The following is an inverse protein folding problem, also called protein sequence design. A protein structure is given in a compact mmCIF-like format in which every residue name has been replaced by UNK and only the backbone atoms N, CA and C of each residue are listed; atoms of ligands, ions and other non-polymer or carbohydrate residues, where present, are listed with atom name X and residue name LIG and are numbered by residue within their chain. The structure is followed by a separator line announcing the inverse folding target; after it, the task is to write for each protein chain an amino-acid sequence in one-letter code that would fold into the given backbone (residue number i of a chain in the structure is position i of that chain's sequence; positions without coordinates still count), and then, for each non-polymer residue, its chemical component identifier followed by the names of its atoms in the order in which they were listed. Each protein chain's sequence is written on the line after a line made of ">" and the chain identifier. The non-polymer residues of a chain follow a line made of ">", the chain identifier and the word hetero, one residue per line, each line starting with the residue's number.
data_IF_582780107226
#
_entry.id   IF_582780107226
#
_cell.length_a   1.000
_cell.length_b   1.000
_cell.length_c   1.000
_cell.angle_alpha   90.00
_cell.angle_beta   90.00
_cell.angle_gamma   90.00
#
_symmetry.space_group_name_H-M   'P 1'
#
loop_
_entity.id
_entity.type
_entity.pdbx_description
1 polymer ?
#
# COMPACT_ATOMS: atom_id res chain seq x y z
N UNK A 1 21.33 -16.41 -1.49
CA UNK A 1 22.45 -14.96 -1.61
C UNK A 1 21.87 -14.25 -3.30
N UNK A 2 21.18 -13.38 -2.99
CA UNK A 2 21.19 -12.25 -4.33
C UNK A 2 22.43 -11.88 -4.94
N UNK A 3 23.46 -11.70 -3.84
CA UNK A 3 24.29 -11.07 -4.73
C UNK A 3 25.46 -11.51 -3.43
N UNK A 4 26.65 -11.11 -3.61
CA UNK A 4 28.12 -11.45 -2.60
C UNK A 4 27.71 -10.41 -1.46
N UNK A 5 27.96 -10.62 -0.76
CA UNK A 5 27.81 -10.07 0.95
C UNK A 5 26.27 -9.26 0.98
N UNK A 6 25.31 -9.66 0.44
CA UNK A 6 23.92 -9.36 0.77
C UNK A 6 23.02 -10.79 1.36
N UNK A 7 22.52 -10.61 2.42
CA UNK A 7 21.66 -11.42 3.26
C UNK A 7 20.02 -11.01 3.30
N UNK A 8 19.41 -12.03 2.39
CA UNK A 8 17.66 -11.31 3.03
C UNK A 8 17.27 -12.28 3.47
N UNK A 9 16.72 -11.82 4.50
CA UNK A 9 15.85 -12.55 5.54
C UNK A 9 14.76 -12.33 5.73
N UNK A 10 13.55 -13.41 4.93
CA UNK A 10 12.95 -13.21 5.03
C UNK A 10 11.64 -13.67 6.17
N UNK A 11 10.28 -12.84 6.39
CA UNK A 11 9.64 -13.59 7.59
C UNK A 11 8.23 -13.58 6.98
N UNK A 12 7.79 -14.70 5.47
CA UNK A 12 6.54 -14.42 5.29
C UNK A 12 5.35 -14.94 6.19
N UNK A 13 4.22 -14.59 6.00
CA UNK A 13 3.31 -15.13 6.80
C UNK A 13 2.78 -16.68 6.16
N UNK A 14 2.46 -17.61 7.16
CA UNK A 14 2.06 -18.89 6.54
C UNK A 14 0.23 -18.81 6.40
N UNK A 15 -0.06 -18.16 7.11
CA UNK A 15 -1.58 -17.73 7.68
C UNK A 15 -1.63 -16.42 7.86
N UNK A 16 -3.45 -16.39 7.85
CA UNK A 16 -3.61 -15.25 7.49
C UNK A 16 -3.19 -14.21 8.87
N UNK A 17 -3.20 -14.64 10.26
CA UNK A 17 -3.06 -13.76 11.37
C UNK A 17 -2.23 -15.20 11.86
N UNK A 18 -0.85 -14.69 12.48
CA UNK A 18 -0.01 -15.43 12.43
C UNK A 18 0.19 -15.32 14.30
N UNK A 19 -0.35 -14.51 15.09
CA UNK A 19 -0.71 -13.95 16.33
C UNK A 19 0.70 -14.05 17.15
N UNK A 20 1.56 -13.77 15.99
CA UNK A 20 3.31 -13.89 17.01
C UNK A 20 4.30 -13.15 15.68
N UNK A 21 4.96 -12.28 15.99
CA UNK A 21 6.18 -11.94 15.77
C UNK A 21 7.02 -12.68 15.15
N UNK A 22 6.67 -13.15 13.48
CA UNK A 22 7.88 -13.81 12.38
C UNK A 22 9.06 -13.45 12.19
N UNK A 23 9.33 -11.41 13.03
CA UNK A 23 10.54 -11.57 12.21
C UNK A 23 11.80 -11.51 13.79
N UNK A 24 11.48 -12.13 14.39
CA UNK A 24 11.84 -12.80 15.52
C UNK A 24 13.43 -13.30 15.42
N UNK A 25 13.77 -14.00 14.11
CA UNK A 25 14.31 -15.05 14.03
C UNK A 25 15.46 -14.24 13.32
N UNK A 26 15.47 -12.79 12.69
CA UNK A 26 16.24 -12.34 12.24
C UNK A 26 17.27 -12.06 13.23
N UNK A 27 16.94 -11.80 14.30
CA UNK A 27 18.17 -11.68 15.42
C UNK A 27 19.10 -12.39 15.47
N UNK A 28 19.11 -13.48 14.99
CA UNK A 28 19.72 -14.48 15.67
C UNK A 28 20.21 -15.17 14.32
N UNK A 29 19.86 -14.67 13.27
CA UNK A 29 20.81 -15.12 11.76
C UNK A 29 22.65 -14.91 11.87
N UNK A 30 22.96 -15.55 11.20
CA UNK A 30 24.76 -15.63 11.17
C UNK A 30 24.88 -15.22 9.98
N UNK A 31 24.36 -13.82 9.87
CA UNK A 31 24.78 -13.08 8.68
C UNK A 31 25.40 -11.36 8.68
N UNK A 32 26.07 -11.19 9.94
CA UNK A 32 26.29 -10.35 10.49
C UNK A 32 27.77 -9.23 9.03
N UNK A 33 28.65 -10.21 8.59
CA UNK A 33 28.97 -10.22 7.59
C UNK A 33 28.85 -9.29 6.44
N UNK A 34 27.10 -9.77 6.19
CA UNK A 34 26.34 -9.08 5.19
C UNK A 34 25.57 -7.70 5.50
N UNK A 35 25.18 -6.77 4.39
CA UNK A 35 24.06 -6.14 4.10
C UNK A 35 23.14 -7.11 4.66
N UNK A 36 22.14 -6.67 5.85
CA UNK A 36 20.93 -7.83 5.95
C UNK A 36 19.70 -6.46 5.73
N UNK A 37 19.15 -7.11 4.60
CA UNK A 37 17.61 -6.42 4.39
C UNK A 37 16.43 -7.58 4.88
N UNK A 38 15.95 -7.29 5.76
CA UNK A 38 14.92 -7.95 6.39
C UNK A 38 13.29 -7.95 5.09
N UNK A 39 12.82 -8.77 5.01
CA UNK A 39 11.77 -8.79 4.29
C UNK A 39 10.05 -9.39 4.82
N UNK A 40 9.12 -8.35 5.28
CA UNK A 40 8.43 -8.88 6.22
C UNK A 40 6.74 -8.61 5.90
N UNK A 41 5.85 -9.06 6.27
CA UNK A 41 4.51 -8.95 6.25
C UNK A 41 3.52 -8.97 7.33
N UNK A 42 3.13 -7.25 7.78
CA UNK A 42 2.14 -7.36 8.93
C UNK A 42 2.59 -6.28 9.61
N UNK A 43 1.12 -6.24 10.27
CA UNK A 43 1.53 -4.59 11.17
C UNK A 43 2.35 -4.24 12.50
N UNK A 44 3.37 -3.04 12.44
CA UNK A 44 3.72 -2.76 13.38
C UNK A 44 2.85 -2.16 14.72
N UNK A 45 3.67 -2.40 15.87
CA UNK A 45 3.31 -2.18 17.14
C UNK A 45 2.85 -0.37 16.85
N UNK A 46 1.40 -0.20 17.69
CA UNK A 46 1.75 1.04 17.80
C UNK A 46 1.49 2.21 16.43
N UNK A 47 1.59 1.30 15.71
CA UNK A 47 1.29 2.43 14.50
C UNK A 47 -0.28 2.32 13.42
N UNK A 48 -0.68 1.75 13.92
CA UNK A 48 -2.64 1.66 13.83
C UNK A 48 -3.22 2.36 14.17
N UNK A 49 -4.66 2.66 13.57
CA UNK A 49 -5.49 3.41 14.97
C UNK A 49 -6.53 1.49 14.57
N UNK A 50 -5.83 0.65 14.37
CA UNK A 50 -6.51 -0.33 14.78
C UNK A 50 -5.66 -1.68 15.70
N UNK A 51 -6.24 -0.92 16.77
CA UNK A 51 -5.08 -2.07 17.70
C UNK A 51 -5.86 -3.17 17.85
N UNK A 52 -6.08 -4.01 17.30
CA UNK A 52 -6.77 -5.40 17.03
C UNK A 52 -6.17 -6.31 18.07
N UNK A 53 -4.28 -5.88 18.53
CA UNK A 53 -3.78 -7.19 18.69
C UNK A 53 -3.15 -7.79 18.07
N UNK A 54 -3.28 -7.68 16.64
CA UNK A 54 -2.54 -8.26 15.70
C UNK A 54 -1.38 -7.48 14.81
N UNK A 55 -0.83 -6.29 15.59
CA UNK A 55 0.18 -6.39 14.86
C UNK A 55 1.27 -6.33 16.36
N UNK A 56 2.03 -7.06 15.11
CA UNK A 56 3.24 -7.75 16.42
C UNK A 56 4.62 -7.69 16.07
N UNK A 57 4.85 -7.09 14.84
CA UNK A 57 6.46 -6.52 14.55
C UNK A 57 6.51 -5.23 15.43
N UNK A 58 7.56 -5.38 16.16
CA UNK A 58 8.05 -4.16 17.08
C UNK A 58 8.74 -2.90 16.20
N UNK A 59 8.68 -1.39 17.17
CA UNK A 59 8.85 -0.35 15.47
C UNK A 59 10.44 -0.45 15.82
N UNK A 60 11.03 -0.83 16.12
CA UNK A 60 12.57 -1.01 16.02
C UNK A 60 13.40 -1.77 15.93
N UNK A 61 12.62 -3.04 15.46
CA UNK A 61 13.06 -4.36 14.30
C UNK A 61 14.09 -4.51 13.85
N UNK A 62 14.13 -3.27 13.21
CA UNK A 62 15.45 -3.06 11.89
C UNK A 62 16.21 -2.76 13.26
N UNK A 63 16.65 -2.48 14.34
CA UNK A 63 17.65 -1.72 14.67
C UNK A 63 17.78 -3.47 16.06
N UNK A 64 16.77 -3.87 16.63
CA UNK A 64 17.05 -5.03 17.35
C UNK A 64 17.80 -6.10 16.63
N UNK A 65 17.08 -6.17 15.55
CA UNK A 65 17.96 -7.00 14.53
C UNK A 65 19.13 -7.03 13.80
N UNK A 66 19.31 -5.50 14.09
CA UNK A 66 20.55 -5.35 13.11
C UNK A 66 20.44 -5.14 11.37
N UNK A 67 19.64 -4.97 10.94
CA UNK A 67 19.05 -5.19 10.01
C UNK A 67 19.53 -3.73 9.11
N UNK A 68 20.36 -3.72 7.77
CA UNK A 68 20.29 -2.41 7.24
C UNK A 68 19.19 -1.76 6.41
N UNK A 69 18.19 -2.31 6.20
CA UNK A 69 16.59 -2.14 5.92
C UNK A 69 15.75 -3.44 5.98
N UNK A 70 14.30 -2.95 6.70
CA UNK A 70 13.52 -3.73 6.90
C UNK A 70 12.34 -3.13 5.67
N UNK A 71 11.86 -4.13 4.42
CA UNK A 71 10.45 -3.88 4.01
C UNK A 71 9.64 -4.44 4.27
N UNK A 72 8.50 -3.93 4.09
CA UNK A 72 7.10 -3.99 5.19
C UNK A 72 6.28 -4.26 4.11
N UNK A 73 5.12 -4.93 4.00
CA UNK A 73 3.75 -5.20 3.19
C UNK A 73 2.74 -5.41 3.96
N UNK A 74 1.85 -5.05 3.83
CA UNK A 74 0.43 -5.35 4.96
C UNK A 74 -0.03 -3.84 4.28
N UNK A 75 0.23 -2.64 5.06
CA UNK A 75 -0.40 -1.69 5.06
C UNK A 75 -0.19 -1.35 3.43
N UNK A 76 -1.40 -0.60 3.15
CA UNK A 76 -1.79 0.06 1.25
C UNK A 76 -1.29 1.39 1.23
N UNK A 77 -0.40 2.11 1.78
CA UNK A 77 -0.44 3.40 2.00
C UNK A 77 1.40 3.43 2.01
N UNK A 78 2.14 4.16 1.95
CA UNK A 78 3.68 3.69 1.71
C UNK A 78 4.09 4.67 3.42
N UNK A 79 4.69 4.14 4.10
CA UNK A 79 4.34 4.48 5.25
C UNK A 79 6.34 4.23 6.09
N UNK A 80 6.72 5.48 6.54
CA UNK A 80 8.24 5.09 6.68
C UNK A 80 7.84 5.37 8.79
N UNK A 81 8.81 3.59 8.96
CA UNK A 81 8.68 3.88 10.53
C UNK A 81 9.40 4.00 11.40
N UNK A 82 10.54 3.67 10.39
CA UNK A 82 12.40 4.47 10.78
C UNK A 82 13.05 5.18 9.64
N UNK A 83 14.53 5.35 9.73
CA UNK A 83 15.01 5.46 8.52
C UNK A 83 15.71 3.99 7.68
N UNK A 84 14.83 3.07 8.59
CA UNK A 84 15.69 1.48 7.90
C UNK A 84 14.36 0.76 7.68
N UNK A 85 13.15 1.05 8.52
CA UNK A 85 12.17 0.25 8.20
C UNK A 85 10.74 1.28 7.84
N UNK A 86 10.23 0.65 6.79
CA UNK A 86 8.96 1.20 5.55
C UNK A 86 8.24 0.07 5.56
N UNK A 87 6.69 0.60 5.00
CA UNK A 87 5.95 -0.28 4.34
C UNK A 87 5.71 0.20 2.51
N UNK A 88 6.37 -0.33 1.56
CA UNK A 88 6.30 0.41 0.33
C UNK A 88 4.90 0.71 -0.14
N UNK A 89 3.65 0.35 0.21
CA UNK A 89 2.46 0.69 0.03
C UNK A 89 2.07 -0.25 -1.19
N UNK A 90 0.77 0.07 -2.18
CA UNK A 90 0.53 -0.91 -3.19
C UNK A 90 0.91 0.14 -4.61
N UNK A 91 1.61 -0.83 -5.21
CA UNK A 91 1.81 -1.09 -6.95
C UNK A 91 1.00 -0.64 -7.31
N UNK A 92 0.15 -1.04 -7.09
CA UNK A 92 -1.10 -0.53 -8.07
C UNK A 92 -2.91 -0.22 -7.43
N UNK A 93 -3.66 0.25 -7.59
CA UNK A 93 -5.06 0.73 -7.02
C UNK A 93 -5.93 -0.80 -7.33
N UNK A 94 -6.10 -1.27 -6.37
CA UNK A 94 -7.37 -2.38 -6.28
C UNK A 94 -8.79 -1.98 -5.76
N UNK A 95 -8.66 -1.30 -5.15
CA UNK A 95 -10.01 -0.90 -4.89
C UNK A 95 -10.56 0.90 -5.08
N UNK A 96 -11.45 1.30 -4.33
CA UNK A 96 -11.82 2.51 -4.66
C UNK A 96 -12.48 3.13 -3.07
N UNK A 97 -11.65 2.48 -2.06
CA UNK A 97 -11.52 2.92 -0.69
C UNK A 97 -10.16 3.26 -0.66
N UNK A 98 -9.23 2.93 -0.72
CA UNK A 98 -7.76 3.20 -0.76
C UNK A 98 -7.27 4.38 -1.64
N UNK A 99 -7.17 5.49 -1.25
CA UNK A 99 -6.97 6.88 -2.48
C UNK A 99 -5.26 7.04 -2.30
N UNK A 100 -4.79 6.17 -1.58
CA UNK A 100 -3.41 6.34 -1.68
C UNK A 100 -2.70 6.12 -3.08
N UNK A 101 -1.69 7.47 -3.59
CA UNK A 101 -1.03 6.93 -4.69
C UNK A 101 -0.60 5.72 -4.61
N UNK A 102 -0.71 4.96 -5.73
CA UNK A 102 -0.01 3.60 -6.18
C UNK A 102 1.33 3.84 -6.39
N UNK A 103 2.02 3.58 -6.04
CA UNK A 103 3.76 3.39 -5.99
C UNK A 103 4.75 2.38 -5.70
N UNK A 104 5.87 2.32 -5.63
CA UNK A 104 6.94 1.67 -5.36
C UNK A 104 8.22 2.26 -4.39
N UNK A 105 9.03 1.61 -3.59
CA UNK A 105 10.31 1.75 -3.29
C UNK A 105 11.11 1.57 -4.02
N UNK A 106 12.13 2.45 -3.96
CA UNK A 106 13.51 2.24 -4.30
C UNK A 106 14.50 2.27 -3.52
N UNK A 107 15.10 1.25 -3.13
CA UNK A 107 15.89 1.51 -1.44
C UNK A 107 17.27 1.05 -2.36
N UNK A 108 18.34 1.90 -2.05
CA UNK A 108 19.66 2.00 -2.09
C UNK A 108 20.21 1.53 -0.77
N UNK A 109 20.98 0.44 -0.66
CA UNK A 109 22.17 -0.11 0.30
C UNK A 109 23.44 -0.07 0.29
N UNK A 110 23.57 1.46 0.47
CA UNK A 110 25.08 2.00 0.21
C UNK A 110 26.25 0.49 0.98
N UNK A 111 25.89 0.25 2.11
CA UNK A 111 26.81 -1.03 2.63
C UNK A 111 26.06 -1.41 3.97
N UNK A 112 26.89 -2.09 4.76
CA UNK A 112 26.71 -2.74 6.02
C UNK A 112 26.83 -1.51 6.85
N UNK A 113 25.97 -1.14 7.98
CA UNK A 113 25.54 -0.10 8.95
C UNK A 113 25.31 1.14 8.22
N UNK A 114 24.81 1.35 7.09
CA UNK A 114 25.20 2.68 6.45
C UNK A 114 23.64 2.53 6.34
N UNK A 115 23.15 4.40 6.50
CA UNK A 115 21.69 4.72 6.12
C UNK A 115 21.28 4.32 4.83
N UNK A 116 20.17 3.27 4.42
CA UNK A 116 19.56 3.40 3.34
C UNK A 116 19.07 4.74 2.11
N UNK A 117 19.25 4.68 1.27
CA UNK A 117 18.42 5.93 0.61
C UNK A 117 17.03 5.41 -0.33
N UNK A 118 16.03 5.73 -0.04
CA UNK A 118 14.49 5.57 0.15
C UNK A 118 13.96 6.40 -0.98
N UNK A 119 13.54 6.29 -2.24
CA UNK A 119 12.90 7.25 -2.72
C UNK A 119 11.56 6.48 -3.62
N UNK A 120 10.43 7.28 -3.54
CA UNK A 120 9.29 6.91 -4.39
C UNK A 120 9.68 6.81 -5.78
N UNK A 121 8.64 6.10 -6.30
CA UNK A 121 8.31 5.52 -7.68
C UNK A 121 6.85 6.09 -8.20
N UNK A 122 6.06 6.36 -8.53
CA UNK A 122 4.57 6.15 -9.23
C UNK A 122 4.84 5.12 -9.94
N UNK A 123 3.81 4.30 -9.75
CA UNK A 123 3.82 3.03 -10.53
C UNK A 123 2.29 2.86 -11.27
N UNK A 124 0.86 3.22 -10.77
CA UNK A 124 -0.50 3.21 -10.56
C UNK A 124 -0.17 3.08 -12.37
N UNK A 125 -1.33 2.32 -13.24
CA UNK A 125 -1.35 2.49 -14.98
C UNK A 125 -2.74 2.92 -14.87
N UNK A 126 -3.69 2.79 -13.61
CA UNK A 126 -5.06 3.17 -13.49
C UNK A 126 -5.54 4.21 -12.61
N UNK A 127 -5.96 5.12 -13.01
CA UNK A 127 -6.85 6.02 -11.88
C UNK A 127 -8.09 5.35 -11.54
N UNK A 128 -8.26 5.68 -10.34
CA UNK A 128 -9.44 5.02 -9.92
C UNK A 128 -10.24 6.23 -8.64
N UNK A 129 -11.28 6.61 -9.68
CA UNK A 129 -12.30 8.13 -9.50
C UNK A 129 -13.28 7.73 -9.24
N UNK A 130 -14.16 8.20 -8.03
CA UNK A 130 -15.28 8.22 -6.66
C UNK A 130 -16.18 9.53 -7.07
N UNK A 131 -17.29 9.19 -7.79
CA UNK A 131 -17.95 10.57 -8.32
C UNK A 131 -19.46 10.41 -7.38
N UNK A 132 -20.00 10.80 -7.27
CA UNK A 132 -21.54 10.86 -6.55
C UNK A 132 -22.10 12.01 -7.05
N UNK A 133 -23.18 11.43 -8.25
CA UNK A 133 -24.53 12.40 -8.40
C UNK A 133 -25.74 12.60 -7.85
N UNK A 134 -26.60 13.47 -7.88
CA UNK A 134 -27.65 13.58 -6.91
C UNK A 134 -28.64 14.01 -8.22
N UNK A 135 -29.51 13.02 -9.00
CA UNK A 135 -30.33 13.34 -10.00
C UNK A 135 -31.72 13.48 -9.76
N UNK A 136 -32.40 14.22 -10.65
CA UNK A 136 -33.83 14.53 -10.71
C UNK A 136 -34.38 14.45 -11.84
N UNK A 137 -35.80 14.18 -11.96
CA UNK A 137 -36.40 13.92 -13.31
C UNK A 137 -36.24 15.63 -14.01
N UNK A 138 -35.99 15.01 -15.24
CA UNK A 138 -35.92 16.05 -16.30
C UNK A 138 -34.12 16.76 -16.04
N UNK A 139 -33.13 15.89 -15.36
CA UNK A 139 -31.78 16.68 -15.91
C UNK A 139 -31.43 15.87 -16.80
N UNK A 140 -30.36 16.82 -17.56
CA UNK A 140 -29.59 16.07 -18.68
C UNK A 140 -28.75 14.75 -18.05
N UNK A 141 -28.94 13.63 -17.95
CA UNK A 141 -28.64 12.52 -17.26
C UNK A 141 -26.99 12.42 -17.99
N UNK A 142 -26.99 11.97 -19.47
CA UNK A 142 -25.84 12.01 -20.44
C UNK A 142 -24.84 13.16 -19.49
N UNK A 143 -25.29 14.46 -20.26
CA UNK A 143 -24.38 15.43 -18.97
C UNK A 143 -24.03 15.72 -17.82
N UNK A 144 -24.83 14.94 -17.09
CA UNK A 144 -24.19 14.95 -15.53
C UNK A 144 -22.99 13.73 -15.23
N UNK A 145 -23.40 12.59 -15.91
CA UNK A 145 -22.66 11.53 -16.28
C UNK A 145 -21.57 12.29 -16.81
N UNK A 146 -21.29 12.75 -18.17
CA UNK A 146 -20.28 13.15 -18.74
C UNK A 146 -19.44 13.96 -17.41
N UNK A 147 -20.02 14.77 -16.92
CA UNK A 147 -19.49 15.90 -15.77
C UNK A 147 -18.59 15.06 -15.33
N UNK A 148 -19.37 14.39 -14.85
CA UNK A 148 -18.36 13.29 -13.19
C UNK A 148 -16.97 12.30 -13.89
N UNK A 149 -17.02 12.78 -15.42
CA UNK A 149 -15.93 11.75 -15.67
C UNK A 149 -14.43 12.24 -15.87
N UNK A 150 -13.20 12.11 -15.22
CA UNK A 150 -11.99 12.76 -15.57
C UNK A 150 -12.13 13.07 -16.98
N UNK A 151 -11.60 13.97 -17.27
CA UNK A 151 -11.04 14.91 -18.22
C UNK A 151 -9.84 14.43 -19.63
N UNK A 152 -9.19 13.80 -18.58
CA UNK A 152 -7.73 13.53 -18.65
C UNK A 152 -7.52 11.81 -18.46
N UNK A 153 -7.17 11.19 -19.57
CA UNK A 153 -6.49 9.36 -19.35
C UNK A 153 -7.91 8.59 -19.05
N UNK A 154 -8.78 8.85 -19.29
CA UNK A 154 -10.42 8.49 -19.28
C UNK A 154 -10.22 6.99 -19.93
N UNK A 155 -9.28 6.38 -20.79
CA UNK A 155 -8.79 5.02 -21.28
C UNK A 155 -8.49 4.43 -20.09
N UNK A 156 -8.16 4.89 -19.29
CA UNK A 156 -7.61 4.14 -17.74
C UNK A 156 -8.07 4.60 -16.56
N UNK A 157 -8.89 4.90 -16.65
CA UNK A 157 -10.25 5.11 -15.50
C UNK A 157 -10.77 3.78 -15.17
N UNK A 158 -10.93 3.66 -14.17
CA UNK A 158 -11.81 3.09 -13.69
C UNK A 158 -12.61 3.78 -12.20
N UNK A 159 -14.33 3.91 -13.29
CA UNK A 159 -14.98 4.90 -12.18
C UNK A 159 -16.34 4.38 -11.80
N UNK A 160 -16.14 4.58 -10.37
CA UNK A 160 -17.23 4.37 -9.82
C UNK A 160 -18.28 5.96 -9.46
N UNK A 161 -19.72 5.45 -10.30
CA UNK A 161 -20.80 6.37 -9.45
C UNK A 161 -21.97 6.01 -8.75
N UNK A 162 -22.06 7.15 -7.60
CA UNK A 162 -23.02 6.66 -6.44
C UNK A 162 -24.18 7.52 -7.42
N UNK A 163 -24.95 7.09 -7.22
CA UNK A 163 -26.38 8.34 -8.13
C UNK A 163 -26.81 7.74 -6.64
N UNK A 164 -27.71 9.13 -6.27
CA UNK A 164 -28.79 9.50 -5.16
C UNK A 164 -30.06 10.02 -6.23
N UNK A 165 -31.08 10.66 -5.74
CA UNK A 165 -32.64 11.17 -6.38
C UNK A 165 -33.29 10.78 -6.48
N UNK A 166 -34.34 11.23 -7.21
CA UNK A 166 -35.89 10.80 -7.86
C UNK A 166 -35.58 11.16 -9.47
N UNK A 167 -36.07 10.08 -10.01
CA UNK A 167 -35.89 10.12 -11.10
C UNK A 167 -37.49 9.73 -11.54
N UNK A 168 -37.78 9.95 -13.09
CA UNK A 168 -39.05 9.22 -13.34
C UNK A 168 -38.74 7.63 -13.91
N UNK A 169 -39.79 6.79 -14.19
CA UNK A 169 -39.56 5.77 -15.15
C UNK A 169 -38.56 5.60 -16.24
N UNK A 170 -38.58 6.62 -17.49
CA UNK A 170 -38.07 6.94 -18.56
C UNK A 170 -36.39 7.02 -17.96
N UNK A 171 -36.27 8.12 -16.96
CA UNK A 171 -35.08 8.63 -16.99
C UNK A 171 -34.22 7.08 -16.31
N UNK A 172 -34.89 6.61 -15.48
CA UNK A 172 -34.48 4.98 -14.77
C UNK A 172 -33.86 4.09 -15.86
N UNK A 173 -34.22 4.16 -17.17
CA UNK A 173 -33.99 3.24 -18.48
C UNK A 173 -32.78 3.82 -18.93
N UNK A 174 -32.39 5.01 -18.94
CA UNK A 174 -30.92 5.52 -19.33
C UNK A 174 -29.73 4.95 -18.44
N UNK A 175 -30.13 4.66 -17.14
CA UNK A 175 -28.96 4.34 -16.01
C UNK A 175 -28.51 2.66 -16.24
N UNK A 176 -29.54 1.78 -17.21
CA UNK A 176 -29.71 0.29 -16.81
C UNK A 176 -28.45 0.09 -18.49
#
# INVERSE_FOLDING_TARGET
>A
MLADGVALLPAPPTVRDPGRDLTVWMESAATEECVRIGLAHGGVQDFGEDTSGLDVIPPDRDRSAGLDYLALGDWHGAMRISPRCWYSGTPEGDNFKDQAAPQCLVVECPGRGAEPEVRSVETGAFLWHVADLDLRSGDAIEDEVEGCLPKENRRHALVKVGVSGRLGLSDQALLE
#
